data_IF_695227432712
#
_entry.id   IF_695227432712
#
_cell.length_a   1.000
_cell.length_b   1.000
_cell.length_c   1.000
_cell.angle_alpha   90.00
_cell.angle_beta   90.00
_cell.angle_gamma   90.00
#
_symmetry.space_group_name_H-M   'P 1'
#
loop_
_entity.id
_entity.type
_entity.pdbx_description
1 polymer ?
#
# COMPACT_ATOMS: atom_id res chain seq x y z
N UNK A 1 1.76 -6.31 -14.73
CA UNK A 1 0.88 -6.23 -15.72
C UNK A 1 1.33 -4.84 -16.12
N UNK A 2 1.11 -5.10 -17.70
CA UNK A 2 1.87 -3.98 -18.69
C UNK A 2 1.28 -3.36 -19.85
N UNK A 3 0.89 -2.31 -20.09
CA UNK A 3 0.69 -1.21 -21.16
C UNK A 3 1.38 -0.57 -21.53
N UNK A 4 1.38 0.07 -22.86
CA UNK A 4 2.08 1.05 -23.46
C UNK A 4 1.31 2.43 -23.29
N UNK A 5 2.56 3.34 -23.48
CA UNK A 5 1.85 5.25 -23.49
C UNK A 5 1.44 5.53 -25.12
N UNK A 6 -0.03 6.19 -25.15
CA UNK A 6 -0.24 7.18 -25.67
C UNK A 6 -0.07 8.87 -24.99
N UNK A 7 0.61 9.20 -25.57
CA UNK A 7 0.60 11.11 -25.45
C UNK A 7 -0.24 11.83 -25.48
N UNK A 8 -0.82 12.86 -24.59
CA UNK A 8 -1.53 14.17 -25.41
C UNK A 8 -1.16 15.27 -24.38
N UNK A 9 -0.72 16.13 -24.77
CA UNK A 9 -0.91 17.53 -24.05
C UNK A 9 -1.58 18.77 -24.22
N UNK A 10 -1.84 19.69 -23.47
CA UNK A 10 -2.63 20.93 -22.76
C UNK A 10 -4.13 21.74 -23.36
N UNK A 11 -5.03 21.80 -22.92
CA UNK A 11 -5.30 23.16 -22.58
C UNK A 11 -6.90 23.41 -21.37
N UNK A 12 -6.85 24.35 -21.03
CA UNK A 12 -7.35 25.17 -20.00
C UNK A 12 -8.85 24.49 -19.03
N UNK A 13 -9.00 24.81 -18.11
CA UNK A 13 -10.25 25.28 -17.20
C UNK A 13 -11.43 24.40 -17.62
N UNK A 14 -12.46 24.02 -16.88
CA UNK A 14 -13.44 24.25 -15.65
C UNK A 14 -14.05 23.03 -14.84
N UNK A 15 -14.34 23.66 -14.08
CA UNK A 15 -14.69 22.68 -12.60
C UNK A 15 -15.94 21.27 -12.61
N UNK A 16 -15.31 20.44 -13.09
CA UNK A 16 -16.10 18.92 -13.15
C UNK A 16 -14.73 18.08 -12.28
N UNK A 17 -15.09 17.05 -11.18
CA UNK A 17 -14.39 16.82 -10.08
C UNK A 17 -13.26 15.74 -11.15
N UNK A 18 -11.62 16.76 -11.24
CA UNK A 18 -10.72 16.43 -11.66
C UNK A 18 -10.73 14.97 -10.99
N UNK A 19 -10.51 13.94 -11.59
CA UNK A 19 -10.30 12.74 -11.61
C UNK A 19 -8.74 12.70 -11.95
N UNK A 20 -8.17 13.36 -11.18
CA UNK A 20 -6.70 13.39 -10.99
C UNK A 20 -6.21 11.73 -11.20
N UNK A 21 -5.42 11.69 -12.78
CA UNK A 21 -5.15 10.29 -13.09
C UNK A 21 -3.95 10.33 -11.84
N UNK A 22 -4.31 9.15 -10.66
CA UNK A 22 -3.51 8.58 -9.84
C UNK A 22 -3.02 7.90 -10.12
N UNK A 23 -1.59 8.25 -10.86
CA UNK A 23 -0.93 7.24 -11.89
C UNK A 23 -0.52 6.07 -10.31
N UNK A 24 -0.92 4.77 -10.61
CA UNK A 24 -1.21 4.04 -9.79
C UNK A 24 0.28 3.44 -10.31
N UNK A 25 1.62 3.96 -9.05
CA UNK A 25 2.59 2.82 -9.16
C UNK A 25 2.72 1.83 -8.67
N UNK A 26 3.31 1.05 -9.18
CA UNK A 26 4.07 -0.31 -8.49
C UNK A 26 5.04 -0.56 -7.49
N UNK A 27 4.16 -0.67 -6.40
CA UNK A 27 4.90 -0.94 -5.81
C UNK A 27 5.94 -2.07 -4.70
N UNK A 28 5.17 -3.75 -5.18
CA UNK A 28 6.02 -4.88 -5.15
C UNK A 28 5.19 -5.87 -5.57
N UNK A 29 5.65 -7.16 -5.68
CA UNK A 29 5.08 -8.64 -5.60
C UNK A 29 6.16 -8.74 -4.74
N UNK A 30 5.17 -9.74 -3.33
CA UNK A 30 4.97 -10.79 -3.10
C UNK A 30 4.55 -12.26 -2.79
N UNK A 31 5.20 -13.01 -2.75
CA UNK A 31 4.78 -14.59 -2.61
C UNK A 31 3.82 -14.76 -1.40
N UNK A 32 2.91 -15.17 -1.26
CA UNK A 32 2.55 -15.64 0.13
C UNK A 32 2.67 -16.39 0.79
N UNK A 33 3.21 -16.56 2.05
CA UNK A 33 3.72 -17.69 2.50
C UNK A 33 2.47 -18.19 3.46
N UNK A 34 2.63 -19.79 3.86
CA UNK A 34 1.87 -19.91 5.00
C UNK A 34 1.63 -19.01 6.16
N UNK A 35 2.40 -18.62 6.72
CA UNK A 35 2.37 -18.11 7.56
C UNK A 35 1.77 -16.38 7.34
N UNK A 36 1.79 -16.23 6.56
CA UNK A 36 0.78 -14.88 6.21
C UNK A 36 -0.47 -14.87 6.13
N UNK A 37 -1.32 -16.20 6.07
CA UNK A 37 -2.42 -16.79 6.51
C UNK A 37 -2.76 -17.65 7.34
N UNK A 38 -1.46 -17.64 8.25
CA UNK A 38 -2.16 -18.46 9.18
C UNK A 38 -2.62 -17.87 10.55
N UNK A 39 -2.17 -18.78 12.11
CA UNK A 39 -2.86 -18.40 12.99
C UNK A 39 -2.69 -17.12 13.78
N UNK A 40 -2.18 -16.09 12.93
CA UNK A 40 -1.45 -14.60 13.43
C UNK A 40 -2.11 -13.62 12.55
N UNK A 41 -2.84 -14.35 11.55
CA UNK A 41 -3.45 -13.16 10.32
C UNK A 41 -2.82 -12.12 10.30
N UNK A 42 -1.42 -11.89 9.84
CA UNK A 42 -0.39 -10.99 9.49
C UNK A 42 0.25 -11.65 8.33
N UNK A 43 0.29 -10.05 7.52
CA UNK A 43 1.08 -9.92 6.13
C UNK A 43 2.82 -9.65 6.44
N UNK A 44 3.15 -10.10 6.41
CA UNK A 44 5.24 -9.31 6.65
C UNK A 44 5.19 -9.21 4.95
N UNK A 45 5.56 -7.56 5.28
CA UNK A 45 6.12 -6.84 4.12
C UNK A 45 7.50 -7.02 4.35
N UNK A 46 8.09 -7.30 2.64
CA UNK A 46 9.59 -7.30 3.10
C UNK A 46 10.33 -5.89 3.08
N UNK A 47 11.74 -5.98 3.90
CA UNK A 47 12.23 -4.62 4.45
C UNK A 47 12.57 -3.81 3.55
N UNK A 48 12.34 -3.89 2.35
CA UNK A 48 13.58 -3.07 1.22
C UNK A 48 12.24 -2.60 0.67
N UNK A 49 10.90 -3.06 0.96
CA UNK A 49 9.47 -2.38 0.03
C UNK A 49 9.03 -1.59 1.64
N UNK A 50 9.10 -1.98 2.52
CA UNK A 50 8.33 -1.11 3.70
C UNK A 50 8.78 0.37 3.62
N UNK A 51 10.33 0.06 3.47
CA UNK A 51 10.92 1.68 3.77
C UNK A 51 11.02 2.48 2.67
N UNK A 52 10.57 1.69 1.68
CA UNK A 52 10.55 2.72 0.27
C UNK A 52 9.08 3.39 0.24
N UNK A 53 8.35 2.52 0.47
CA UNK A 53 6.69 2.81 -0.12
C UNK A 53 5.97 3.00 1.23
N UNK A 54 6.56 2.88 2.40
CA UNK A 54 5.31 3.13 3.55
C UNK A 54 5.78 3.79 4.36
N UNK A 55 5.62 4.84 4.95
CA UNK A 55 5.96 5.75 5.44
C UNK A 55 5.69 5.03 7.16
N UNK A 56 6.70 4.94 8.34
CA UNK A 56 6.70 4.66 9.14
C UNK A 56 6.96 6.06 10.08
N UNK A 57 5.74 7.22 10.52
CA UNK A 57 6.17 8.01 11.52
C UNK A 57 6.23 7.66 12.97
N UNK A 58 7.13 8.31 13.29
CA UNK A 58 7.79 7.94 14.87
C UNK A 58 6.76 7.72 15.79
N UNK A 59 5.19 8.72 15.74
CA UNK A 59 4.36 8.36 16.37
C UNK A 59 3.11 7.42 16.36
N UNK A 60 3.43 6.72 15.19
CA UNK A 60 2.59 5.53 14.91
C UNK A 60 3.54 4.13 14.89
N UNK A 61 4.76 4.26 15.89
CA UNK A 61 5.12 3.06 16.70
C UNK A 61 4.21 2.33 17.27
N UNK A 62 3.57 2.75 18.22
CA UNK A 62 2.55 2.66 19.44
C UNK A 62 1.15 1.72 18.78
N UNK A 63 1.03 2.59 17.70
CA UNK A 63 -0.51 1.93 17.41
C UNK A 63 -0.55 1.57 15.73
N UNK A 64 0.41 1.62 15.34
CA UNK A 64 0.63 1.33 13.80
C UNK A 64 -0.33 2.20 13.10
N UNK A 65 0.15 2.39 11.66
CA UNK A 65 -0.55 2.97 10.71
C UNK A 65 -1.68 2.57 10.28
N UNK A 66 -2.72 3.15 9.80
CA UNK A 66 -3.81 2.83 9.05
C UNK A 66 -3.86 2.91 7.90
N UNK A 67 -3.75 1.97 7.05
CA UNK A 67 -4.08 1.85 5.54
C UNK A 67 -5.31 1.90 4.88
N UNK A 68 -5.43 2.56 3.86
CA UNK A 68 -6.80 2.28 3.20
C UNK A 68 -6.31 1.78 1.81
N UNK A 69 -6.80 0.32 1.10
CA UNK A 69 -6.52 -0.03 -0.18
C UNK A 69 -7.73 -0.25 -0.70
N UNK A 70 -8.07 -0.32 -2.21
CA UNK A 70 -9.14 -0.64 -3.10
C UNK A 70 -8.70 -1.50 -3.47
N UNK A 71 -9.23 -2.65 -4.06
CA UNK A 71 -9.08 -3.77 -4.78
C UNK A 71 -9.27 -3.49 -6.30
N UNK A 72 -9.51 -4.54 -7.04
CA UNK A 72 -9.70 -4.41 -8.52
C UNK A 72 -11.26 -3.72 -8.24
N UNK A 73 -12.36 -4.20 -7.83
CA UNK A 73 -13.75 -4.21 -7.77
C UNK A 73 -14.28 -3.09 -6.84
N UNK A 74 -13.17 -2.36 -6.84
CA UNK A 74 -13.64 -1.06 -6.14
C UNK A 74 -13.71 -1.40 -4.48
N UNK A 75 -13.65 -2.53 -4.30
CA UNK A 75 -14.10 -2.40 -2.32
C UNK A 75 -12.52 -1.98 -1.76
N UNK A 76 -13.10 -0.95 -0.42
CA UNK A 76 -11.69 -0.74 0.40
C UNK A 76 -11.47 -1.76 1.40
N UNK A 77 -10.79 -1.92 1.83
CA UNK A 77 -9.66 -2.71 2.53
C UNK A 77 -8.90 -1.79 3.64
N UNK A 78 -9.13 -2.47 5.13
CA UNK A 78 -8.23 -1.28 5.94
C UNK A 78 -7.40 -2.29 6.78
N UNK A 79 -6.20 -2.05 6.55
CA UNK A 79 -4.99 -2.76 7.11
C UNK A 79 -4.29 -1.87 8.23
N UNK A 80 -3.86 -2.26 9.68
CA UNK A 80 -2.78 -1.85 10.60
C UNK A 80 -1.26 -2.34 9.80
N UNK A 81 -0.66 -1.09 9.70
CA UNK A 81 0.74 -1.49 9.50
C UNK A 81 1.40 -1.25 10.51
N UNK A 82 2.49 -1.94 11.05
CA UNK A 82 3.23 -1.52 12.27
C UNK A 82 4.38 -2.27 12.05
N UNK A 83 5.36 -1.96 12.61
CA UNK A 83 6.73 -2.50 12.86
C UNK A 83 7.24 -3.08 13.85
N UNK A 84 7.18 -4.87 14.20
CA UNK A 84 7.43 -5.20 15.56
C UNK A 84 8.71 -5.73 15.96
N UNK A 85 8.97 -4.49 16.86
CA UNK A 85 10.35 -4.45 17.22
C UNK A 85 11.15 -5.94 17.59
N UNK A 86 10.45 -6.64 18.59
CA UNK A 86 10.85 -7.55 19.08
C UNK A 86 11.28 -9.17 17.75
N UNK A 87 11.09 -9.04 16.36
CA UNK A 87 10.95 -9.51 15.17
C UNK A 87 11.61 -8.78 14.14
N UNK A 88 11.67 -7.57 14.52
CA UNK A 88 12.24 -6.64 13.08
C UNK A 88 11.62 -6.46 11.96
N UNK A 89 10.27 -6.92 11.82
CA UNK A 89 9.54 -7.35 11.08
C UNK A 89 8.71 -6.16 10.66
N UNK A 90 8.09 -5.95 9.50
CA UNK A 90 7.30 -5.04 8.99
C UNK A 90 6.13 -5.98 8.75
N UNK A 91 4.39 -5.43 9.30
CA UNK A 91 3.49 -6.62 9.29
C UNK A 91 2.20 -5.58 8.67
N UNK A 92 1.36 -5.84 8.22
CA UNK A 92 0.45 -5.31 7.92
C UNK A 92 -1.12 -6.73 8.36
N UNK A 93 -1.82 -5.97 9.63
CA UNK A 93 -3.15 -6.91 10.61
C UNK A 93 -4.11 -5.97 9.71
N UNK A 94 -5.16 -6.83 9.95
CA UNK A 94 -6.95 -6.37 9.70
C UNK A 94 -7.24 -5.60 11.29
#
# INVERSE_FOLDING_TARGET
MDLSLGSCNNIEESNTGSSRCIEKEYMFDKVVTPSDVGKLNRLVIPKQHAEKYFPLDSSSNEKGLLLNFEDRNGKSWRFRYSYWNSSQSYVMTK
#
